data_IF_076541103699
#
_entry.id   IF_076541103699
#
_cell.length_a   1.000
_cell.length_b   1.000
_cell.length_c   1.000
_cell.angle_alpha   90.00
_cell.angle_beta   90.00
_cell.angle_gamma   90.00
#
_symmetry.space_group_name_H-M   'P 1'
#
loop_
_entity.id
_entity.type
_entity.pdbx_description
1 polymer ?
#
# COMPACT_ATOMS: atom_id res chain seq x y z
N UNK A 1 12.74 -12.72 29.92
CA UNK A 1 12.61 -13.98 28.86
C UNK A 1 12.74 -13.02 27.07
N UNK A 2 13.76 -13.83 26.25
CA UNK A 2 14.36 -13.11 25.31
C UNK A 2 12.86 -13.34 24.64
N UNK A 3 12.68 -12.28 24.33
CA UNK A 3 11.83 -12.65 23.17
C UNK A 3 12.42 -12.62 21.44
N UNK A 4 12.24 -13.58 20.94
CA UNK A 4 12.90 -13.47 19.85
C UNK A 4 11.83 -13.47 18.45
N UNK A 5 12.58 -12.94 17.64
CA UNK A 5 11.68 -13.15 16.09
C UNK A 5 11.25 -14.42 15.59
N UNK A 6 10.28 -14.63 15.29
CA UNK A 6 10.06 -16.01 14.47
C UNK A 6 10.82 -15.07 12.90
N UNK A 7 11.76 -16.05 12.42
CA UNK A 7 12.71 -15.77 11.27
C UNK A 7 11.60 -16.16 9.81
N UNK A 8 10.54 -17.38 9.94
CA UNK A 8 9.74 -17.80 8.88
C UNK A 8 8.31 -16.98 8.86
N UNK A 9 8.48 -16.09 9.65
CA UNK A 9 6.74 -14.78 9.17
C UNK A 9 7.93 -13.42 9.37
N UNK A 10 8.06 -13.39 7.56
CA UNK A 10 8.64 -12.06 7.50
C UNK A 10 7.59 -11.48 6.68
N UNK A 11 7.19 -10.40 7.17
CA UNK A 11 6.35 -9.18 5.87
C UNK A 11 6.81 -7.83 6.29
N UNK A 12 6.55 -6.95 5.50
CA UNK A 12 6.84 -5.81 5.33
C UNK A 12 5.86 -4.86 5.10
N UNK A 13 5.66 -3.70 5.32
CA UNK A 13 4.71 -2.72 4.99
C UNK A 13 5.33 -1.11 4.87
N UNK A 14 4.54 -0.29 4.33
CA UNK A 14 5.06 1.18 4.17
C UNK A 14 3.90 1.60 3.89
N UNK A 15 4.28 2.94 4.25
CA UNK A 15 3.43 4.38 3.74
C UNK A 15 4.45 5.24 2.62
N UNK A 16 3.40 5.35 1.61
CA UNK A 16 4.06 6.63 0.47
C UNK A 16 5.40 6.25 -0.06
N UNK A 17 6.78 6.72 0.14
CA UNK A 17 7.68 6.32 -0.16
C UNK A 17 8.19 4.64 0.52
N UNK A 18 7.46 4.76 1.92
CA UNK A 18 7.85 3.63 2.31
C UNK A 18 6.93 2.09 1.66
N UNK A 19 6.02 2.64 1.08
CA UNK A 19 4.91 1.76 0.48
C UNK A 19 5.61 1.36 -0.81
N UNK A 20 6.73 1.91 -1.34
CA UNK A 20 7.37 2.02 -2.81
C UNK A 20 8.48 0.87 -2.31
N UNK A 21 9.29 1.15 -0.84
CA UNK A 21 10.15 0.04 -0.60
C UNK A 21 9.35 -0.77 -0.74
N UNK A 22 8.50 -1.07 -0.02
CA UNK A 22 7.72 -2.53 0.35
C UNK A 22 7.53 -2.97 -0.65
N UNK A 23 7.13 -2.45 -1.99
CA UNK A 23 6.90 -2.80 -3.31
C UNK A 23 8.38 -3.72 -3.97
N UNK A 24 9.86 -2.85 -3.31
CA UNK A 24 10.77 -3.42 -3.61
C UNK A 24 11.23 -4.62 -3.37
N UNK A 25 11.35 -4.92 -2.33
CA UNK A 25 10.91 -6.45 -1.52
C UNK A 25 10.22 -7.19 -1.84
N UNK A 26 8.77 -7.12 -2.65
CA UNK A 26 8.12 -7.97 -3.03
C UNK A 26 8.49 -7.64 -4.63
N UNK A 27 9.24 -7.33 -5.55
CA UNK A 27 9.69 -7.42 -6.92
C UNK A 27 9.22 -6.15 -8.02
N UNK A 28 8.62 -4.74 -7.09
CA UNK A 28 8.86 -4.28 -7.83
C UNK A 28 10.12 -3.80 -8.57
N UNK A 29 10.16 -2.37 -9.46
CA UNK A 29 11.61 -2.30 -10.05
C UNK A 29 11.36 -0.80 -10.38
N UNK A 30 12.70 -0.01 -9.91
CA UNK A 30 12.29 1.78 -9.90
C UNK A 30 13.72 1.79 -11.25
N UNK A 31 13.69 2.51 -11.72
CA UNK A 31 14.97 3.27 -12.10
C UNK A 31 14.26 3.97 -13.36
N UNK A 32 15.35 4.54 -14.09
CA UNK A 32 15.27 5.19 -15.64
C UNK A 32 15.51 4.53 -16.67
N UNK A 33 15.12 3.81 -17.81
CA UNK A 33 13.59 4.20 -18.14
C UNK A 33 13.06 2.84 -17.00
N UNK A 34 11.64 3.32 -16.78
CA UNK A 34 10.72 2.26 -15.86
C UNK A 34 10.95 0.94 -15.93
N UNK A 35 10.93 -0.21 -15.07
CA UNK A 35 11.62 -1.61 -15.41
C UNK A 35 13.08 -1.79 -15.39
N UNK A 36 14.31 -0.78 -15.69
CA UNK A 36 15.32 -1.10 -15.74
C UNK A 36 15.98 -1.05 -14.10
N UNK A 37 14.95 -0.88 -12.85
CA UNK A 37 15.56 -0.79 -12.31
C UNK A 37 16.56 -2.64 -11.22
N UNK A 38 17.26 -2.59 -10.40
CA UNK A 38 18.04 -3.95 -10.03
C UNK A 38 16.68 -4.85 -9.45
N UNK A 39 17.15 -6.40 -9.18
CA UNK A 39 16.01 -6.73 -8.57
C UNK A 39 16.72 -6.89 -7.15
N UNK A 40 16.00 -6.14 -6.23
CA UNK A 40 16.03 -6.44 -4.91
C UNK A 40 14.89 -6.86 -4.22
N UNK A 41 14.29 -7.85 -4.76
CA UNK A 41 13.36 -8.44 -3.69
C UNK A 41 14.06 -9.59 -3.07
N UNK A 42 13.62 -9.75 -1.62
CA UNK A 42 13.83 -10.20 -0.61
C UNK A 42 13.26 -11.68 -0.53
N UNK A 43 13.79 -13.45 -0.93
CA UNK A 43 12.56 -14.17 -0.70
C UNK A 43 12.02 -14.66 0.51
N UNK A 44 12.76 -13.75 1.65
CA UNK A 44 12.31 -13.92 2.91
C UNK A 44 11.14 -13.44 3.09
N UNK A 45 10.43 -12.61 2.61
CA UNK A 45 9.28 -11.02 2.95
C UNK A 45 8.04 -11.95 2.15
N UNK A 46 7.18 -12.73 2.90
CA UNK A 46 6.45 -13.54 2.85
C UNK A 46 4.98 -12.56 2.03
N UNK A 47 5.04 -11.40 2.28
CA UNK A 47 3.81 -10.54 1.72
C UNK A 47 4.30 -9.02 2.27
N UNK A 48 3.00 -7.92 1.82
CA UNK A 48 3.03 -6.80 2.31
C UNK A 48 1.92 -5.98 2.27
N UNK A 49 2.22 -4.77 2.93
CA UNK A 49 0.79 -3.84 2.83
C UNK A 49 1.34 -2.57 2.12
N UNK A 50 1.11 -1.91 1.16
CA UNK A 50 1.21 -0.56 0.18
C UNK A 50 0.30 0.31 1.02
N UNK A 51 0.98 1.09 1.75
CA UNK A 51 -0.39 2.28 2.08
C UNK A 51 0.01 3.59 1.54
N UNK A 52 -0.99 4.12 0.20
CA UNK A 52 -1.05 5.24 -0.31
C UNK A 52 0.54 5.37 -1.14
N UNK A 53 0.38 4.12 -1.89
CA UNK A 53 2.05 4.38 -2.77
C UNK A 53 1.88 4.40 -3.96
N UNK A 54 3.14 5.41 -4.88
CA UNK A 54 2.83 5.76 -5.83
C UNK A 54 2.86 5.32 -6.66
N UNK A 55 1.68 5.20 -7.80
CA UNK A 55 1.50 4.71 -9.00
C UNK A 55 2.72 4.27 -10.52
N UNK A 56 2.28 4.67 -11.08
CA UNK A 56 2.99 4.46 -12.91
C UNK A 56 3.90 6.10 -12.70
N UNK A 57 5.21 5.76 -13.55
CA UNK A 57 5.90 6.93 -14.10
C UNK A 57 5.46 7.46 -15.03
N UNK A 58 6.42 8.21 -15.63
CA UNK A 58 6.57 8.37 -17.28
C UNK A 58 5.55 9.96 -17.64
N UNK A 59 4.17 9.22 -18.64
CA UNK A 59 3.55 10.20 -18.90
C UNK A 59 2.59 10.35 -17.44
N UNK A 60 2.25 9.62 -16.69
CA UNK A 60 1.41 10.03 -15.32
C UNK A 60 2.03 10.76 -14.55
N UNK A 61 2.88 11.53 -14.60
CA UNK A 61 4.33 12.81 -13.56
C UNK A 61 3.75 13.38 -13.84
N UNK A 62 3.62 14.41 -13.14
CA UNK A 62 4.01 16.11 -13.68
C UNK A 62 5.51 16.65 -14.19
N UNK A 63 5.52 17.39 -15.13
CA UNK A 63 6.96 17.51 -15.40
C UNK A 63 8.18 17.37 -14.25
N UNK A 64 7.63 18.64 -13.29
CA UNK A 64 8.48 18.59 -12.50
C UNK A 64 8.98 17.26 -12.00
N UNK A 65 7.81 16.27 -11.34
CA UNK A 65 8.19 15.13 -11.23
C UNK A 65 9.34 13.93 -11.77
N UNK A 66 8.15 13.76 -13.09
CA UNK A 66 9.30 13.32 -14.05
C UNK A 66 11.16 13.72 -14.31
N UNK A 67 11.45 15.44 -14.06
CA UNK A 67 12.88 15.81 -14.35
C UNK A 67 13.54 15.61 -12.90
N UNK A 68 12.69 15.70 -11.55
CA UNK A 68 13.65 15.95 -10.91
C UNK A 68 13.28 14.33 -9.48
N UNK A 69 12.51 13.62 -9.98
CA UNK A 69 12.09 12.11 -9.38
C UNK A 69 12.23 10.99 -9.88
N UNK A 70 13.25 10.88 -10.73
CA UNK A 70 13.11 9.42 -11.51
C UNK A 70 13.16 7.92 -10.39
N UNK A 71 13.27 8.52 -9.29
CA UNK A 71 12.65 6.60 -8.14
C UNK A 71 11.21 6.98 -8.77
N UNK A 72 10.42 7.63 -9.06
CA UNK A 72 9.05 7.60 -9.25
C UNK A 72 8.54 6.72 -10.17
N UNK A 73 9.78 5.99 -11.40
CA UNK A 73 9.53 5.58 -12.23
C UNK A 73 9.23 3.94 -11.97
N UNK A 74 8.03 3.90 -11.46
CA UNK A 74 7.95 2.58 -10.87
C UNK A 74 7.80 1.19 -12.58
N UNK A 75 8.00 0.22 -12.33
CA UNK A 75 7.56 -1.13 -13.05
C UNK A 75 7.00 -2.02 -11.87
N UNK A 76 5.45 -2.20 -12.24
CA UNK A 76 4.73 -3.39 -10.84
C UNK A 76 4.78 -4.74 -11.67
N UNK A 77 5.14 -5.15 -12.63
CA UNK A 77 5.00 -6.23 -13.88
C UNK A 77 5.44 -7.77 -12.99
N UNK A 78 6.92 -7.18 -12.31
CA UNK A 78 7.68 -8.13 -11.27
C UNK A 78 7.10 -8.56 -10.36
N UNK A 79 6.28 -7.32 -9.51
CA UNK A 79 5.87 -7.78 -8.35
C UNK A 79 4.73 -9.03 -8.21
N UNK A 80 5.49 -9.85 -7.78
CA UNK A 80 4.65 -11.25 -7.65
C UNK A 80 4.35 -11.75 -6.55
N UNK A 81 4.68 -11.67 -5.54
CA UNK A 81 4.54 -11.56 -4.02
C UNK A 81 3.12 -10.91 -3.56
N UNK A 82 2.28 -11.61 -2.56
CA UNK A 82 0.60 -11.33 -2.09
C UNK A 82 1.31 -9.81 -1.30
N UNK A 83 0.32 -9.11 -1.89
CA UNK A 83 -0.08 -7.32 -1.48
C UNK A 83 -1.14 -6.82 -1.34
N UNK A 84 -1.38 -6.37 -0.28
CA UNK A 84 -2.40 -5.63 0.15
C UNK A 84 -1.98 -4.15 0.06
N UNK A 85 -2.88 -3.37 -1.33
CA UNK A 85 -2.74 -2.07 -1.51
C UNK A 85 -3.89 -1.09 -1.16
N UNK A 86 -3.24 0.02 -0.38
CA UNK A 86 -4.67 0.84 0.08
C UNK A 86 -4.24 1.90 -0.53
N UNK A 87 -5.57 2.85 -0.68
CA UNK A 87 -5.53 4.14 -1.52
C UNK A 87 -6.54 4.86 -0.88
N UNK A 88 -6.18 5.91 -0.61
CA UNK A 88 -7.77 6.79 -0.05
C UNK A 88 -8.08 7.53 -1.79
N UNK A 89 -9.85 7.41 -1.70
CA UNK A 89 -10.15 8.19 -2.90
C UNK A 89 -10.15 9.71 -2.77
N UNK A 90 -9.53 10.06 -1.72
CA UNK A 90 -9.39 11.64 -2.10
C UNK A 90 -7.76 11.97 -1.67
N UNK A 91 -6.94 10.90 -2.23
CA UNK A 91 -5.31 11.11 -2.27
C UNK A 91 -4.92 11.93 -3.66
N UNK A 92 -5.32 13.30 -3.84
CA UNK A 92 -4.37 13.91 -4.86
C UNK A 92 -3.21 14.89 -4.22
N UNK A 93 -2.12 13.73 -4.76
CA UNK A 93 -0.89 13.93 -5.49
C UNK A 93 -0.55 14.91 -6.34
N UNK A 94 0.19 15.73 -5.72
CA UNK A 94 1.09 17.11 -6.56
C UNK A 94 2.26 16.74 -7.36
N UNK A 95 2.39 15.38 -7.02
CA UNK A 95 3.51 14.12 -8.20
C UNK A 95 2.84 13.84 -9.51
N UNK A 96 1.67 13.89 -9.63
CA UNK A 96 1.05 13.07 -10.89
C UNK A 96 -0.27 14.03 -11.64
N UNK A 97 0.03 14.41 -12.75
CA UNK A 97 -1.45 14.75 -13.42
C UNK A 97 -2.90 13.92 -13.11
N UNK A 98 -2.78 12.45 -12.60
CA UNK A 98 -3.93 11.54 -12.70
C UNK A 98 -4.68 12.13 -11.04
N UNK A 99 -5.41 11.16 -11.05
CA UNK A 99 -6.09 11.11 -9.58
C UNK A 99 -6.07 10.58 -8.72
N UNK A 100 -6.87 10.25 -7.82
CA UNK A 100 -6.45 9.70 -6.46
C UNK A 100 -6.37 8.15 -6.84
N UNK A 101 -6.81 7.57 -8.39
CA UNK A 101 -6.86 6.04 -9.05
C UNK A 101 -5.33 5.70 -9.09
N UNK A 102 -4.38 6.93 -9.26
CA UNK A 102 -2.49 6.70 -9.50
C UNK A 102 -2.31 5.63 -8.37
N UNK A 103 -2.60 5.54 -7.47
CA UNK A 103 -2.30 4.92 -6.17
C UNK A 103 -2.78 3.33 -6.01
N UNK A 104 -4.12 3.14 -6.71
CA UNK A 104 -4.20 1.75 -6.97
C UNK A 104 -3.23 1.10 -8.03
N UNK A 105 -2.64 1.82 -8.87
CA UNK A 105 -1.53 0.85 -9.58
C UNK A 105 -1.01 -0.03 -9.16
N UNK A 106 -0.51 -0.20 -8.00
CA UNK A 106 0.43 -1.02 -7.64
C UNK A 106 -0.58 -2.69 -7.75
N UNK A 107 -1.97 -2.46 -7.22
CA UNK A 107 -2.75 -3.55 -7.33
C UNK A 107 -3.47 -4.11 -8.66
N UNK A 108 -3.43 -2.85 -9.91
CA UNK A 108 -3.69 -2.95 -10.87
C UNK A 108 -2.93 -4.01 -11.91
N UNK A 109 -1.88 -3.41 -11.88
CA UNK A 109 -0.25 -3.52 -12.26
C UNK A 109 0.37 -5.10 -11.73
N UNK A 110 0.62 -4.60 -10.60
CA UNK A 110 1.06 -6.23 -10.04
C UNK A 110 0.50 -7.75 -10.37
N UNK A 111 1.49 -8.90 -10.37
CA UNK A 111 0.54 -10.02 -10.62
C UNK A 111 0.52 -10.67 -9.10
N UNK A 112 1.63 -10.10 -8.47
CA UNK A 112 0.85 -10.53 -7.31
C UNK A 112 -0.07 -9.51 -6.00
N UNK A 113 -0.28 -8.79 -6.32
CA UNK A 113 -1.09 -7.69 -5.50
C UNK A 113 -2.70 -8.46 -5.80
N UNK A 114 -3.05 -8.85 -4.21
CA UNK A 114 -4.72 -9.56 -4.05
C UNK A 114 -5.41 -9.17 -3.70
N UNK A 115 -5.20 -7.81 -3.15
CA UNK A 115 -6.38 -7.46 -2.35
C UNK A 115 -5.99 -5.96 -2.68
N UNK A 116 -7.01 -5.01 -2.86
CA UNK A 116 -7.25 -3.20 -3.01
C UNK A 116 -8.10 -2.93 -1.87
N UNK A 117 -7.64 -1.77 -0.86
CA UNK A 117 -8.61 -1.25 0.09
C UNK A 117 -8.57 0.18 -0.07
N UNK A 118 -9.71 0.39 -1.00
CA UNK A 118 -10.19 1.72 -1.14
C UNK A 118 -10.61 2.53 0.40
N UNK A 119 -10.00 3.62 0.79
CA UNK A 119 -10.03 4.62 2.32
C UNK A 119 -11.37 5.38 1.95
N UNK A 120 -12.61 5.62 2.24
CA UNK A 120 -13.31 6.49 1.70
C UNK A 120 -12.86 7.74 2.50
N UNK A 121 -13.31 9.05 1.83
CA UNK A 121 -12.63 10.17 1.73
C UNK A 121 -11.47 10.06 2.51
N UNK A 122 -10.41 9.27 2.68
CA UNK A 122 -9.08 9.05 2.65
C UNK A 122 -8.04 10.07 1.85
N UNK A 123 -7.31 11.12 2.35
CA UNK A 123 -6.28 11.62 1.40
C UNK A 123 -5.15 10.99 1.64
N UNK A 124 -3.49 11.68 1.46
CA UNK A 124 -2.67 10.95 1.07
C UNK A 124 -2.00 10.30 2.96
N UNK A 125 -2.53 10.51 3.96
CA UNK A 125 -2.37 9.89 5.38
C UNK A 125 -3.23 9.45 5.58
N UNK A 126 -4.24 8.90 4.60
CA UNK A 126 -5.26 7.49 4.84
C UNK A 126 -6.38 7.84 6.58
N UNK A 127 -6.25 9.52 7.05
CA UNK A 127 -7.17 9.75 7.90
C UNK A 127 -6.42 9.28 9.55
N UNK A 128 -4.77 9.09 9.23
CA UNK A 128 -3.52 8.74 9.86
C UNK A 128 -3.00 9.66 10.47
N UNK A 129 -2.76 10.23 11.60
CA UNK A 129 -1.81 11.53 12.32
C UNK A 129 -0.27 10.80 12.50
N UNK A 130 0.38 11.64 11.14
CA UNK A 130 1.88 11.73 11.14
C UNK A 130 2.60 12.14 12.18
N UNK A 131 2.01 12.48 13.16
CA UNK A 131 2.71 12.88 14.57
C UNK A 131 2.04 13.97 15.47
N UNK A 132 2.17 13.99 16.49
CA UNK A 132 1.93 15.24 17.44
C UNK A 132 1.53 16.59 17.03
N UNK A 133 0.85 17.02 16.43
CA UNK A 133 0.47 18.60 16.25
C UNK A 133 1.43 18.55 14.31
N UNK A 134 1.58 17.58 13.86
CA UNK A 134 1.38 17.40 12.16
C UNK A 134 0.25 18.23 11.56
N UNK A 135 0.73 19.31 10.94
CA UNK A 135 -0.62 19.88 10.47
C UNK A 135 -0.61 19.13 8.75
N UNK A 136 0.08 17.92 8.37
CA UNK A 136 0.51 17.08 7.26
C UNK A 136 -0.85 16.52 7.02
N UNK A 137 -1.67 15.76 8.15
CA UNK A 137 -3.27 15.52 7.89
C UNK A 137 -4.22 16.63 8.24
N UNK A 138 -5.05 16.75 7.09
CA UNK A 138 -6.17 17.70 7.01
C UNK A 138 -7.06 16.68 7.14
N UNK A 139 -7.12 15.36 7.00
CA UNK A 139 -8.45 14.50 6.92
C UNK A 139 -8.41 13.45 8.04
N UNK A 140 -7.91 14.11 9.33
CA UNK A 140 -8.06 13.42 10.68
C UNK A 140 -8.85 12.51 11.39
N UNK A 141 -9.07 11.04 11.09
CA UNK A 141 -9.90 10.15 11.36
C UNK A 141 -9.76 8.97 12.14
N UNK A 142 -9.50 8.92 13.68
CA UNK A 142 -9.75 8.02 14.60
C UNK A 142 -10.44 6.59 13.84
N UNK A 143 -11.45 6.58 13.26
CA UNK A 143 -12.28 5.67 12.96
C UNK A 143 -11.25 5.45 11.87
N UNK A 144 -10.87 5.72 10.80
CA UNK A 144 -10.68 5.71 9.60
C UNK A 144 -9.10 4.59 9.93
N UNK A 145 -8.04 5.37 10.67
CA UNK A 145 -7.01 4.86 11.46
C UNK A 145 -7.49 3.35 12.24
N UNK A 146 -8.44 3.33 12.94
CA UNK A 146 -9.05 2.03 13.59
C UNK A 146 -9.13 1.15 12.20
N UNK A 147 -9.71 1.09 11.53
CA UNK A 147 -10.35 0.40 10.43
C UNK A 147 -8.87 -0.06 9.66
N UNK A 148 -8.51 1.01 9.00
CA UNK A 148 -6.97 0.54 8.89
C UNK A 148 -5.86 -0.13 9.68
N UNK A 149 -5.50 -0.46 10.70
CA UNK A 149 -5.01 -1.05 11.88
C UNK A 149 -5.37 -2.42 11.80
N UNK A 150 -6.92 -2.38 11.84
CA UNK A 150 -7.86 -4.02 11.90
C UNK A 150 -7.58 -4.66 10.77
N UNK A 151 -7.67 -4.33 9.18
CA UNK A 151 -7.86 -4.71 8.11
C UNK A 151 -5.91 -4.91 7.81
N UNK A 152 -5.26 -4.23 8.11
CA UNK A 152 -3.35 -4.58 7.80
C UNK A 152 -3.35 -5.48 9.26
N UNK A 153 -3.75 -5.76 9.75
CA UNK A 153 -3.09 -6.50 10.77
C UNK A 153 -3.64 -7.93 10.47
N UNK A 154 -4.81 -7.68 10.16
CA UNK A 154 -5.52 -9.34 9.56
C UNK A 154 -5.53 -9.77 8.24
N UNK A 155 -4.86 -8.77 7.40
CA UNK A 155 -4.31 -9.01 6.47
C UNK A 155 -3.18 -9.95 6.74
N UNK A 156 -1.91 -9.17 6.96
CA UNK A 156 -0.89 -10.21 7.80
C UNK A 156 -0.61 -11.20 8.67
N UNK A 157 -1.58 -11.06 9.38
CA UNK A 157 -1.67 -12.52 9.99
C UNK A 157 -2.04 -13.73 8.97
N UNK A 158 -3.12 -13.57 8.36
CA UNK A 158 -3.43 -14.62 7.18
C UNK A 158 -2.11 -14.70 6.30
N UNK A 159 -1.68 -13.94 5.85
CA UNK A 159 -0.38 -13.95 4.73
C UNK A 159 0.62 -14.70 5.67
N UNK A 160 0.97 -14.75 6.91
CA UNK A 160 2.15 -15.77 7.34
C UNK A 160 1.40 -16.65 7.83
N UNK A 161 0.26 -17.09 7.72
CA UNK A 161 -0.24 -18.42 7.86
C UNK A 161 -0.68 -18.71 9.60
N UNK A 162 -0.88 -17.80 10.62
CA UNK A 162 -1.25 -17.61 11.81
C UNK A 162 -2.34 -17.31 11.77
N UNK A 163 -3.41 -16.95 10.46
CA UNK A 163 -5.07 -17.44 11.05
C UNK A 163 -5.22 -17.21 9.70
N UNK A 164 -5.94 -17.87 9.37
CA UNK A 164 -6.58 -18.05 7.66
C UNK A 164 -8.15 -17.65 7.52
N UNK A 165 -8.37 -16.99 9.25
CA UNK A 165 -9.95 -16.92 9.10
C UNK A 165 -9.27 -15.20 9.36
N UNK A 166 -8.57 -14.47 9.35
CA UNK A 166 -8.38 -13.40 10.43
C UNK A 166 -9.13 -12.35 8.77
N UNK A 167 -8.38 -12.36 7.69
CA UNK A 167 -8.57 -11.65 6.91
C UNK A 167 -10.41 -11.85 6.21
N UNK A 168 -10.41 -13.03 5.70
CA UNK A 168 -11.97 -13.36 5.86
C UNK A 168 -13.16 -12.44 6.49
N UNK A 169 -12.49 -12.63 8.41
CA UNK A 169 -13.53 -12.19 8.73
C UNK A 169 -13.31 -10.64 9.08
N UNK A 170 -12.28 -9.91 8.67
CA UNK A 170 -12.36 -8.44 8.85
C UNK A 170 -12.99 -7.92 7.41
N UNK A 171 -13.16 -8.38 6.07
CA UNK A 171 -13.25 -8.00 5.26
C UNK A 171 -15.19 -7.84 5.40
N UNK A 172 -15.63 -9.20 5.78
CA UNK A 172 -16.90 -9.63 6.50
C UNK A 172 -17.26 -8.47 7.06
N UNK A 173 -16.76 -8.16 8.11
CA UNK A 173 -16.95 -7.07 9.25
C UNK A 173 -17.33 -5.32 8.86
N UNK A 174 -16.18 -5.33 8.16
CA UNK A 174 -16.25 -3.98 6.98
C UNK A 174 -17.53 -4.10 6.05
N UNK A 175 -17.87 -5.43 5.80
CA UNK A 175 -18.81 -5.12 4.71
C UNK A 175 -20.42 -5.64 4.74
N UNK A 176 -20.48 -5.51 5.93
CA UNK A 176 -21.37 -5.70 7.30
C UNK A 176 -22.05 -4.62 7.88
N UNK A 177 -20.67 -2.99 7.89
CA UNK A 177 -20.82 -1.96 8.56
C UNK A 177 -21.93 -1.43 7.73
N UNK A 178 -23.24 -0.73 8.48
CA UNK A 178 -23.82 -0.28 7.28
C UNK A 178 -23.31 0.98 6.98
N UNK A 179 -22.13 2.20 7.86
CA UNK A 179 -21.78 3.35 6.99
C UNK A 179 -20.13 3.10 6.76
N UNK A 180 -19.88 1.57 6.05
CA UNK A 180 -18.31 0.99 5.68
C UNK A 180 -17.51 2.31 5.38
N UNK A 181 -16.02 2.59 5.83
CA UNK A 181 -15.17 3.32 6.05
C UNK A 181 -14.28 3.57 4.26
N UNK A 182 -14.65 2.41 4.00
CA UNK A 182 -13.67 1.67 2.48
C UNK A 182 -14.24 0.86 2.17
N UNK A 183 -14.29 -0.25 0.64
CA UNK A 183 -14.30 -0.98 0.22
C UNK A 183 -12.79 -1.78 -0.19
N UNK A 184 -13.31 -3.40 0.11
CA UNK A 184 -11.92 -4.28 -0.50
C UNK A 184 -12.39 -4.66 -1.93
N UNK A 185 -11.55 -4.55 -2.84
CA UNK A 185 -11.58 -5.47 -4.34
C UNK A 185 -10.65 -6.72 -4.16
N UNK A 186 -10.47 -7.79 -4.40
CA UNK A 186 -10.25 -9.33 -4.47
C UNK A 186 -9.99 -9.67 -5.30
N UNK A 187 -8.69 -10.09 -6.07
CA UNK A 187 -8.55 -11.28 -7.02
C UNK A 187 -8.41 -12.33 -6.63
#
# INVERSE_FOLDING_TARGET
MSVRVDRDSIVAAGHSFGGQTTGILLGLRVGPPAGSGEDMSDPRVLGGVLLATAGTGGEDLTDFARENLPYLNADFSAMSRPALVVAGDQDRSVLTVRGPDWSEDPYRLSPGADHLLTVFGGEHSLGGIPGYEAAETTDESPARLGMLQQLTWAYLRTTVGRDDRAWPDAVRALTADPEPLGRVESR
#
